data_IF_083754312267
#
_entry.id   IF_083754312267
#
_cell.length_a   1.000
_cell.length_b   1.000
_cell.length_c   1.000
_cell.angle_alpha   90.00
_cell.angle_beta   90.00
_cell.angle_gamma   90.00
#
_symmetry.space_group_name_H-M   'P 1'
#
loop_
_entity.id
_entity.type
_entity.pdbx_description
1 polymer ?
#
# COMPACT_ATOMS: atom_id res chain seq x y z
N UNK A 1 2.64 -40.33 9.71
CA UNK A 1 2.78 -38.78 8.60
C UNK A 1 3.35 -38.01 9.71
N UNK A 2 4.74 -37.80 9.16
CA UNK A 2 5.34 -36.56 9.71
C UNK A 2 4.95 -35.24 9.88
N UNK A 3 4.14 -34.73 10.63
CA UNK A 3 4.10 -33.05 10.59
C UNK A 3 5.10 -32.69 10.57
N UNK A 4 5.25 -31.89 9.38
CA UNK A 4 6.57 -30.55 9.49
C UNK A 4 6.32 -29.47 10.16
N UNK A 5 6.42 -29.47 11.26
CA UNK A 5 6.40 -28.35 12.01
C UNK A 5 7.53 -27.33 11.24
N UNK A 6 6.80 -26.18 10.63
CA UNK A 6 6.69 -24.82 10.08
C UNK A 6 7.70 -24.35 11.50
N UNK A 7 8.88 -24.49 12.12
CA UNK A 7 8.97 -23.58 13.20
C UNK A 7 8.66 -22.00 12.80
N UNK A 8 7.54 -21.36 13.24
CA UNK A 8 6.59 -20.42 13.26
C UNK A 8 7.47 -19.36 14.12
N UNK A 9 8.72 -19.38 14.05
CA UNK A 9 9.73 -18.42 14.89
C UNK A 9 9.63 -17.42 14.18
N UNK A 10 10.11 -16.18 14.72
CA UNK A 10 10.29 -15.20 14.31
C UNK A 10 10.64 -13.93 12.81
N UNK A 11 9.37 -14.14 12.81
CA UNK A 11 8.82 -12.89 11.78
C UNK A 11 8.06 -11.81 12.89
N UNK A 12 8.41 -10.53 12.41
CA UNK A 12 7.96 -9.37 13.60
C UNK A 12 6.47 -9.18 13.09
N UNK A 13 5.61 -9.66 14.35
CA UNK A 13 3.91 -8.99 13.80
C UNK A 13 3.85 -8.19 13.73
N UNK A 14 4.01 -7.63 12.27
CA UNK A 14 3.35 -6.02 11.91
C UNK A 14 2.32 -6.15 12.10
N UNK A 15 1.65 -5.29 12.38
CA UNK A 15 -0.08 -5.31 11.81
C UNK A 15 -0.22 -4.53 10.81
N UNK A 16 -1.53 -4.88 10.39
CA UNK A 16 -1.97 -4.11 8.52
C UNK A 16 -2.40 -2.54 9.25
N UNK A 17 -2.14 -2.08 11.00
CA UNK A 17 -2.46 -0.44 11.15
C UNK A 17 -0.75 -0.13 11.00
N UNK A 18 0.42 -1.06 11.16
CA UNK A 18 1.83 -0.08 10.69
C UNK A 18 2.27 0.01 9.20
N UNK A 19 1.47 -0.97 8.61
CA UNK A 19 1.86 -0.99 6.97
C UNK A 19 0.44 0.24 6.85
N UNK A 20 -0.86 0.33 7.48
CA UNK A 20 -1.40 1.65 6.69
C UNK A 20 -0.74 3.01 7.39
N UNK A 21 -0.42 2.95 7.96
CA UNK A 21 0.52 4.07 8.80
C UNK A 21 1.49 4.72 8.18
N UNK A 22 2.48 3.97 8.06
CA UNK A 22 3.77 4.05 6.56
C UNK A 22 3.25 4.22 5.73
N UNK A 23 2.23 3.74 4.99
CA UNK A 23 1.64 3.94 3.64
C UNK A 23 0.67 5.72 3.22
N UNK A 24 0.75 6.22 4.78
CA UNK A 24 0.42 7.48 5.09
C UNK A 24 1.50 8.50 4.95
N UNK A 25 2.69 7.92 5.66
CA UNK A 25 3.54 8.72 6.13
C UNK A 25 4.33 9.01 4.68
N UNK A 26 4.46 8.33 3.25
CA UNK A 26 4.61 8.66 1.88
C UNK A 26 4.29 10.04 1.60
N UNK A 27 3.07 10.45 2.34
CA UNK A 27 2.43 11.60 1.53
C UNK A 27 2.81 12.77 2.62
N UNK A 28 3.86 12.73 3.27
CA UNK A 28 4.18 13.34 4.81
C UNK A 28 5.86 14.12 4.05
N UNK A 29 5.88 15.51 4.31
CA UNK A 29 7.53 15.88 4.43
C UNK A 29 7.87 14.71 5.45
N UNK A 30 9.42 14.74 5.40
CA UNK A 30 10.54 14.11 5.96
C UNK A 30 10.50 14.48 7.29
N UNK A 31 10.87 16.03 7.47
CA UNK A 31 10.53 16.36 8.79
C UNK A 31 9.48 15.89 9.69
N UNK A 32 8.33 15.41 9.24
CA UNK A 32 7.24 15.24 9.93
C UNK A 32 7.16 13.87 9.82
N UNK A 33 7.40 12.82 8.97
CA UNK A 33 7.32 11.76 8.78
C UNK A 33 8.63 11.41 10.90
N UNK A 34 9.68 12.12 10.64
CA UNK A 34 11.14 12.01 11.36
C UNK A 34 10.40 11.86 12.72
N UNK A 35 9.15 12.91 13.50
CA UNK A 35 8.81 13.15 14.32
C UNK A 35 7.88 12.12 14.86
N UNK A 36 7.09 11.44 13.68
CA UNK A 36 5.91 10.83 13.69
C UNK A 36 6.18 9.49 13.94
N UNK A 37 7.49 9.13 13.63
CA UNK A 37 8.19 7.50 13.60
C UNK A 37 8.00 7.18 15.17
N UNK A 38 8.78 7.76 16.02
CA UNK A 38 9.15 6.99 17.23
C UNK A 38 7.29 7.80 18.15
N UNK A 39 6.59 8.49 17.91
CA UNK A 39 5.04 8.34 18.38
C UNK A 39 4.86 7.34 17.77
N UNK A 40 4.49 6.71 16.97
CA UNK A 40 4.03 5.59 16.41
C UNK A 40 4.67 4.02 17.27
N UNK A 41 5.58 3.61 17.16
CA UNK A 41 6.62 2.76 17.16
C UNK A 41 7.26 3.04 18.90
N UNK A 42 7.50 3.95 19.55
CA UNK A 42 7.98 4.08 20.89
C UNK A 42 7.72 3.28 21.88
N UNK A 43 6.17 2.78 22.07
CA UNK A 43 5.80 2.05 22.72
C UNK A 43 5.77 0.38 22.40
N UNK A 44 6.84 -0.06 21.21
CA UNK A 44 6.71 -1.27 20.45
C UNK A 44 8.24 -2.10 20.87
N UNK A 45 9.11 -0.66 20.93
CA UNK A 45 10.47 -1.34 21.40
C UNK A 45 10.75 -0.89 19.45
N UNK A 46 10.74 -0.97 18.89
CA UNK A 46 11.25 -1.62 17.76
C UNK A 46 11.58 0.33 17.04
N UNK A 47 12.63 0.31 16.79
CA UNK A 47 13.63 1.65 16.20
C UNK A 47 13.39 1.53 14.54
N UNK A 48 12.15 2.49 14.26
CA UNK A 48 12.15 2.66 12.67
C UNK A 48 12.39 4.46 12.24
N UNK A 49 13.69 4.32 11.37
CA UNK A 49 14.07 5.61 10.94
C UNK A 49 13.69 5.24 8.99
N UNK A 50 14.25 6.42 8.74
CA UNK A 50 13.60 6.51 7.49
C UNK A 50 15.07 7.14 6.63
N UNK A 51 15.24 6.08 5.19
CA UNK A 51 16.46 5.93 5.03
C UNK A 51 16.61 6.77 3.54
N UNK A 52 16.40 8.14 3.45
CA UNK A 52 16.64 9.13 2.37
C UNK A 52 17.66 8.75 1.45
N UNK A 53 18.85 8.76 1.89
CA UNK A 53 20.14 9.03 1.37
C UNK A 53 20.60 7.49 0.16
N UNK A 54 19.88 6.28 0.82
CA UNK A 54 19.94 5.27 0.33
C UNK A 54 19.12 5.75 -1.44
N UNK A 55 18.07 5.97 -1.04
CA UNK A 55 16.81 5.69 -2.23
C UNK A 55 17.26 7.01 -3.00
N UNK A 56 18.10 7.93 -2.97
CA UNK A 56 18.21 9.23 -3.87
C UNK A 56 19.82 8.86 -4.41
N UNK A 57 20.60 8.07 -3.44
CA UNK A 57 21.77 7.28 -4.28
C UNK A 57 21.02 6.63 -5.07
N UNK A 58 20.27 5.82 -5.15
CA UNK A 58 19.92 4.78 -6.25
C UNK A 58 19.60 5.43 -7.38
N UNK A 59 18.63 6.76 -7.19
CA UNK A 59 18.13 7.13 -8.15
C UNK A 59 18.99 8.38 -8.86
N UNK A 60 20.14 8.80 -8.44
CA UNK A 60 20.87 9.12 -9.27
C UNK A 60 22.27 8.43 -9.70
N UNK A 61 22.40 7.90 -9.51
CA UNK A 61 23.51 6.47 -9.98
C UNK A 61 22.55 5.92 -10.96
N UNK A 62 21.68 5.57 -11.08
CA UNK A 62 20.54 5.41 -12.25
C UNK A 62 20.58 6.36 -12.92
N UNK A 63 19.94 7.56 -12.69
CA UNK A 63 20.25 8.66 -13.52
C UNK A 63 18.38 8.94 -14.15
N UNK A 64 17.61 7.75 -12.33
CA UNK A 64 16.09 8.62 -12.62
C UNK A 64 15.84 9.90 -12.30
N UNK A 65 14.84 10.77 -13.22
CA UNK A 65 14.24 11.63 -12.80
C UNK A 65 12.59 11.41 -12.33
N UNK A 66 13.05 10.89 -11.30
CA UNK A 66 11.53 10.93 -10.28
C UNK A 66 11.05 12.33 -9.70
N UNK A 67 10.00 11.75 -9.14
CA UNK A 67 9.66 13.22 -8.40
C UNK A 67 10.15 12.95 -6.94
N UNK A 68 11.22 13.90 -6.14
CA UNK A 68 11.33 13.47 -4.88
C UNK A 68 10.18 13.14 -4.14
N UNK A 69 10.26 11.56 -3.16
CA UNK A 69 9.02 11.58 -2.69
C UNK A 69 8.07 10.71 -3.13
N UNK A 70 8.37 10.20 -4.24
CA UNK A 70 7.72 8.95 -4.89
C UNK A 70 7.65 7.37 -3.74
N UNK A 71 8.49 7.30 -3.24
CA UNK A 71 8.73 6.38 -2.63
C UNK A 71 9.60 6.75 -1.37
N UNK A 72 9.69 6.02 -0.51
CA UNK A 72 10.13 5.75 1.10
C UNK A 72 11.20 4.74 1.47
N UNK A 73 11.63 4.69 1.99
CA UNK A 73 12.30 3.44 2.38
C UNK A 73 12.27 3.42 3.91
N UNK A 74 11.91 2.95 4.95
CA UNK A 74 11.94 2.51 6.32
C UNK A 74 13.00 1.27 6.54
N UNK A 75 13.46 1.60 7.84
CA UNK A 75 15.02 0.60 8.57
C UNK A 75 14.15 0.66 9.32
N UNK A 76 13.96 -0.70 10.04
CA UNK A 76 13.19 -0.87 11.09
C UNK A 76 14.23 -2.11 11.80
N UNK A 77 14.65 -2.15 12.86
CA UNK A 77 15.26 -2.92 14.07
C UNK A 77 14.09 -3.23 15.28
N UNK A 78 13.66 -4.85 15.16
CA UNK A 78 13.24 -4.90 16.11
C UNK A 78 13.57 -5.10 17.33
N UNK A 79 12.94 -5.29 18.24
CA UNK A 79 13.66 -5.94 19.94
C UNK A 79 14.50 -6.92 19.60
N UNK A 80 14.25 -7.82 19.14
CA UNK A 80 14.65 -9.11 18.68
C UNK A 80 16.14 -8.87 17.66
N UNK A 81 16.30 -7.74 17.25
CA UNK A 81 17.43 -7.62 16.68
C UNK A 81 17.48 -8.05 14.88
N UNK A 82 15.61 -8.49 14.58
CA UNK A 82 15.44 -8.52 13.29
C UNK A 82 15.56 -7.48 12.42
N UNK A 83 16.05 -7.30 11.22
CA UNK A 83 16.57 -5.84 10.33
C UNK A 83 15.02 -6.48 9.54
N UNK A 84 14.15 -5.04 9.19
CA UNK A 84 13.26 -4.90 7.96
C UNK A 84 13.44 -3.58 7.39
N UNK A 85 13.52 -3.86 5.68
CA UNK A 85 13.34 -2.80 5.20
C UNK A 85 11.63 -2.35 4.76
N UNK A 86 11.13 -1.46 4.86
CA UNK A 86 9.57 -1.52 4.08
C UNK A 86 9.87 -0.51 3.54
N UNK A 87 9.57 -0.31 2.21
CA UNK A 87 9.39 0.18 1.16
C UNK A 87 8.10 0.87 0.84
N UNK A 88 8.06 2.26 1.02
CA UNK A 88 6.66 2.92 1.31
C UNK A 88 6.07 3.79 0.06
N UNK A 89 5.49 3.11 -0.84
CA UNK A 89 5.21 4.02 -2.36
C UNK A 89 3.91 5.05 -2.45
N UNK A 90 4.28 6.35 -2.01
CA UNK A 90 3.41 7.23 -2.39
C UNK A 90 2.33 7.15 -3.75
N UNK A 91 0.85 7.50 -3.58
CA UNK A 91 0.24 7.26 -4.06
C UNK A 91 -0.14 8.69 -4.75
N UNK A 92 -1.04 9.26 -6.07
CA UNK A 92 -1.82 10.60 -5.69
C UNK A 92 -2.27 11.45 -4.73
N UNK A 93 -2.01 12.58 -4.60
CA UNK A 93 -2.12 13.57 -3.27
C UNK A 93 -3.82 14.08 -3.54
N UNK A 94 -4.29 13.92 -4.85
CA UNK A 94 -5.30 14.77 -5.48
C UNK A 94 -6.54 13.39 -5.61
N UNK A 95 -7.62 13.54 -4.77
CA UNK A 95 -8.11 12.04 -4.71
C UNK A 95 -9.31 12.31 -6.64
N UNK A 96 -9.18 13.45 -6.95
CA UNK A 96 -9.91 13.66 -8.18
C UNK A 96 -8.97 13.18 -9.60
N UNK A 97 -7.84 14.03 -9.54
CA UNK A 97 -6.55 13.54 -10.46
C UNK A 97 -6.05 11.92 -10.44
N UNK A 98 -5.99 11.69 -9.22
CA UNK A 98 -6.32 10.07 -9.36
C UNK A 98 -7.29 8.82 -10.37
N UNK A 99 -8.00 9.49 -11.02
CA UNK A 99 -8.59 8.42 -11.96
C UNK A 99 -7.74 8.86 -12.92
N UNK A 100 -7.55 9.54 -13.58
CA UNK A 100 -7.04 10.29 -14.85
C UNK A 100 -5.31 9.45 -14.99
N UNK A 101 -4.65 9.87 -13.31
CA UNK A 101 -3.08 9.15 -13.13
C UNK A 101 -2.93 7.96 -13.05
N UNK A 102 -4.35 7.03 -13.16
CA UNK A 102 -4.43 5.78 -13.38
C UNK A 102 -4.02 5.09 -14.95
N UNK A 103 -3.36 5.80 -15.42
CA UNK A 103 -2.66 5.47 -17.17
C UNK A 103 -2.52 4.31 -16.91
N UNK A 104 -1.68 3.57 -16.15
CA UNK A 104 -1.73 2.24 -16.23
C UNK A 104 -2.81 0.99 -15.98
N UNK A 105 -3.77 1.26 -15.37
CA UNK A 105 -4.97 0.90 -15.45
C UNK A 105 -6.20 1.09 -16.54
N UNK A 106 -6.10 2.04 -17.04
CA UNK A 106 -6.90 2.80 -17.97
C UNK A 106 -7.71 1.84 -18.75
N UNK A 107 -6.97 0.53 -19.27
CA UNK A 107 -7.45 -0.35 -20.02
C UNK A 107 -8.72 -1.21 -18.96
N UNK A 108 -8.24 -1.53 -17.87
CA UNK A 108 -9.01 -2.20 -17.17
C UNK A 108 -10.12 -1.53 -16.63
N UNK A 109 -9.95 -0.30 -16.67
CA UNK A 109 -11.34 0.54 -16.17
C UNK A 109 -12.03 0.93 -16.81
N UNK A 110 -11.75 0.92 -18.59
CA UNK A 110 -12.88 1.10 -19.23
C UNK A 110 -13.13 -0.46 -19.13
N UNK A 111 -12.70 -1.46 -19.46
CA UNK A 111 -13.70 -2.46 -19.36
C UNK A 111 -14.10 -3.08 -17.55
N UNK A 112 -14.02 -2.69 -16.76
CA UNK A 112 -14.67 -2.51 -15.55
C UNK A 112 -16.33 -1.36 -16.03
N UNK A 113 -16.13 -0.06 -16.66
CA UNK A 113 -17.12 0.25 -16.94
C UNK A 113 -18.07 -0.53 -18.13
N UNK A 114 -17.58 -1.33 -19.41
CA UNK A 114 -18.16 -1.99 -19.70
C UNK A 114 -19.00 -3.28 -19.18
N UNK A 115 -18.44 -3.62 -18.28
CA UNK A 115 -18.78 -4.92 -17.30
C UNK A 115 -20.09 -3.98 -16.48
N UNK A 116 -20.18 -3.48 -15.80
CA UNK A 116 -20.72 -3.12 -14.59
C UNK A 116 -21.57 -2.45 -15.30
N UNK A 117 -21.42 -1.49 -16.77
CA UNK A 117 -22.41 -0.05 -17.45
C UNK A 117 -23.80 -0.86 -18.36
N UNK A 118 -23.14 -2.00 -18.82
CA UNK A 118 -23.95 -2.48 -20.01
C UNK A 118 -24.92 -4.01 -19.27
N UNK A 119 -26.14 -3.50 -19.92
CA UNK A 119 -26.88 -4.74 -19.74
C UNK A 119 -26.38 -6.32 -20.63
N UNK A 120 -25.99 -7.27 -19.43
CA UNK A 120 -25.13 -8.63 -19.58
C UNK A 120 -23.84 -8.12 -20.10
N UNK A 121 -23.11 -7.43 -19.25
CA UNK A 121 -21.80 -6.85 -19.40
C UNK A 121 -20.85 -8.02 -18.84
N UNK A 122 -21.11 -9.06 -18.61
CA UNK A 122 -20.53 -10.14 -17.46
C UNK A 122 -20.07 -10.96 -18.56
N UNK A 123 -20.73 -11.13 -20.14
CA UNK A 123 -20.46 -11.67 -21.13
C UNK A 123 -18.80 -11.30 -21.59
N UNK A 124 -18.42 -9.82 -21.46
CA UNK A 124 -17.40 -9.79 -21.94
C UNK A 124 -16.19 -9.82 -20.86
N UNK A 125 -16.90 -10.79 -19.71
CA UNK A 125 -16.03 -11.18 -18.73
C UNK A 125 -15.12 -12.50 -19.38
N UNK A 126 -15.48 -13.31 -20.47
CA UNK A 126 -14.72 -14.33 -21.44
C UNK A 126 -13.58 -14.00 -22.21
N UNK A 127 -14.07 -13.28 -23.10
CA UNK A 127 -12.86 -12.99 -24.06
C UNK A 127 -11.50 -11.88 -23.56
N UNK A 128 -11.84 -11.55 -22.26
CA UNK A 128 -11.03 -10.35 -21.39
C UNK A 128 -9.28 -10.96 -21.26
N UNK A 129 -9.31 -11.77 -21.15
CA UNK A 129 -8.00 -12.39 -21.17
C UNK A 129 -7.54 -12.52 -22.11
N UNK A 130 -8.10 -12.50 -23.52
CA UNK A 130 -7.65 -12.79 -25.03
C UNK A 130 -6.90 -11.05 -25.21
N UNK A 131 -8.10 -10.69 -25.05
CA UNK A 131 -7.94 -9.18 -25.37
C UNK A 131 -6.82 -8.66 -24.13
N UNK A 132 -6.66 -8.48 -23.58
CA UNK A 132 -5.21 -8.27 -22.47
C UNK A 132 -3.92 -8.70 -22.76
N UNK A 133 -4.47 -9.92 -23.17
CA UNK A 133 -3.05 -10.71 -24.09
C UNK A 133 -2.60 -10.06 -25.42
N UNK A 134 -3.66 -9.42 -26.70
CA UNK A 134 -3.37 -8.51 -27.54
C UNK A 134 -2.86 -7.75 -27.20
N UNK A 135 -3.40 -6.73 -26.09
CA UNK A 135 -2.86 -5.21 -25.74
C UNK A 135 -1.78 -5.42 -25.47
N UNK A 136 -0.84 -6.27 -24.53
CA UNK A 136 -0.06 -6.61 -24.24
C UNK A 136 1.57 -6.41 -25.44
N UNK A 137 0.90 -7.28 -26.40
CA UNK A 137 1.54 -7.13 -27.80
C UNK A 137 1.76 -5.95 -28.22
N UNK A 138 0.57 -4.80 -28.18
CA UNK A 138 1.58 -3.30 -28.63
C UNK A 138 2.57 -2.56 -27.52
N UNK A 139 3.25 -2.27 -27.90
CA UNK A 139 4.40 -1.33 -27.54
C UNK A 139 3.63 -0.13 -26.51
N UNK A 140 2.95 -0.04 -26.04
CA UNK A 140 2.64 1.17 -24.98
C UNK A 140 3.55 2.19 -24.77
N UNK A 141 4.07 3.16 -25.21
CA UNK A 141 5.10 4.27 -24.60
C UNK A 141 6.35 4.20 -25.52
N UNK A 142 7.46 4.70 -24.65
CA UNK A 142 9.10 5.03 -25.04
C UNK A 142 9.84 3.89 -24.19
N UNK A 143 9.95 2.38 -25.05
CA UNK A 143 10.60 1.78 -24.43
C UNK A 143 11.79 2.24 -23.10
N UNK A 144 12.51 3.25 -23.65
CA UNK A 144 14.04 4.10 -23.12
C UNK A 144 12.78 4.81 -21.73
N UNK A 145 11.74 4.88 -21.55
CA UNK A 145 11.51 5.34 -20.32
C UNK A 145 10.66 4.44 -20.03
N UNK A 146 10.94 4.45 -18.50
CA UNK A 146 10.61 3.16 -16.89
C UNK A 146 9.95 3.89 -16.62
N UNK A 147 8.58 3.27 -16.82
CA UNK A 147 7.69 3.77 -14.99
C UNK A 147 8.04 3.20 -13.75
N UNK A 148 7.39 4.41 -12.44
CA UNK A 148 7.79 4.18 -11.78
C UNK A 148 7.56 2.60 -10.75
N UNK A 149 6.73 2.10 -11.31
CA UNK A 149 6.59 0.44 -10.87
C UNK A 149 7.99 -0.41 -11.34
N UNK A 150 8.35 0.03 -12.43
CA UNK A 150 9.73 -0.70 -13.16
C UNK A 150 10.77 -0.08 -12.27
N UNK A 151 10.80 1.24 -12.07
CA UNK A 151 12.07 1.57 -11.46
C UNK A 151 12.18 1.04 -9.78
N UNK A 152 11.07 0.73 -8.95
CA UNK A 152 10.79 0.40 -7.93
C UNK A 152 10.98 -1.46 -7.65
N UNK A 153 11.47 -1.88 -9.31
CA UNK A 153 11.21 -3.57 -8.82
C UNK A 153 12.58 -3.39 -9.10
N UNK A 154 13.41 -2.27 -9.55
CA UNK A 154 15.17 -2.51 -10.06
C UNK A 154 15.64 -2.25 -8.65
N UNK A 155 14.93 -1.20 -7.73
CA UNK A 155 15.39 -0.61 -6.26
C UNK A 155 15.00 -1.91 -5.33
N UNK A 156 14.12 -3.07 -5.33
CA UNK A 156 13.81 -3.69 -4.59
C UNK A 156 15.11 -4.67 -5.14
N UNK A 157 15.08 -5.32 -6.31
CA UNK A 157 16.10 -6.48 -6.68
C UNK A 157 17.43 -6.38 -5.90
N UNK A 158 18.10 -4.84 -5.55
CA UNK A 158 19.35 -4.27 -5.36
C UNK A 158 18.90 -4.59 -3.99
N UNK A 159 18.08 -3.97 -3.22
CA UNK A 159 17.83 -4.12 -1.63
C UNK A 159 17.81 -5.74 -0.96
N UNK A 160 17.25 -6.40 -1.85
CA UNK A 160 16.91 -8.00 -1.65
C UNK A 160 18.59 -8.76 -2.07
N UNK A 161 19.30 -8.28 -2.09
CA UNK A 161 20.54 -8.88 -2.15
C UNK A 161 21.48 -8.00 -1.21
N UNK A 162 20.91 -7.23 -0.36
CA UNK A 162 22.00 -6.36 0.67
C UNK A 162 21.67 -6.85 1.96
N UNK A 163 22.58 -7.46 2.44
CA UNK A 163 22.74 -7.90 3.97
C UNK A 163 22.38 -7.13 5.30
N UNK A 164 22.30 -5.96 4.85
CA UNK A 164 21.60 -5.04 5.74
C UNK A 164 19.76 -5.57 6.46
N UNK A 165 19.50 -6.34 5.48
CA UNK A 165 17.80 -6.68 5.91
C UNK A 165 17.76 -8.11 5.89
N UNK A 166 17.07 -8.97 6.88
CA UNK A 166 16.77 -10.12 6.76
C UNK A 166 15.12 -10.15 5.98
N UNK A 167 14.29 -8.92 6.58
CA UNK A 167 12.95 -8.88 5.62
C UNK A 167 13.15 -7.79 4.89
N UNK A 168 12.43 -8.00 3.34
CA UNK A 168 12.00 -6.20 2.85
C UNK A 168 10.59 -6.65 2.78
N UNK A 169 9.84 -5.73 3.02
CA UNK A 169 8.40 -5.62 2.56
C UNK A 169 7.80 -4.21 1.98
N UNK A 170 6.46 -4.55 1.04
CA UNK A 170 6.22 -2.98 0.84
C UNK A 170 4.76 -2.86 1.17
N UNK A 171 5.17 -1.68 1.13
CA UNK A 171 3.08 -0.45 1.52
C UNK A 171 3.43 0.39 0.03
N UNK A 172 1.89 1.30 0.33
CA UNK A 172 1.74 1.59 -0.54
C UNK A 172 -0.06 2.19 -0.07
N UNK A 173 -0.47 3.38 -0.25
CA UNK A 173 -1.78 3.66 -0.61
C UNK A 173 -2.34 4.46 -2.04
N UNK A 174 -3.52 3.87 -2.44
CA UNK A 174 -4.15 4.30 -3.98
C UNK A 174 -3.28 3.69 -4.84
N UNK A 175 -3.10 4.57 -5.61
CA UNK A 175 -1.96 4.39 -6.89
C UNK A 175 -0.73 3.97 -6.40
N UNK A 176 0.12 4.31 -5.19
CA UNK A 176 1.43 3.88 -5.03
C UNK A 176 1.07 1.89 -4.11
N UNK A 177 0.01 1.93 -3.35
CA UNK A 177 -0.04 0.67 -3.37
C UNK A 177 -0.18 -0.37 -4.99
N UNK A 178 -0.90 -0.19 -5.40
CA UNK A 178 -0.87 -0.77 -6.98
C UNK A 178 0.16 -0.61 -7.37
N UNK A 179 0.89 0.36 -7.12
CA UNK A 179 2.52 0.25 -8.06
C UNK A 179 3.49 -0.49 -6.92
N UNK A 180 3.19 -0.74 -5.50
CA UNK A 180 3.94 -1.68 -4.92
C UNK A 180 3.22 -3.27 -5.03
N UNK A 181 1.95 -3.37 -5.53
CA UNK A 181 1.59 -4.49 -5.86
C UNK A 181 2.17 -4.85 -6.76
N UNK A 182 2.04 -3.96 -8.12
CA UNK A 182 3.20 -4.64 -9.18
C UNK A 182 4.42 -4.82 -9.31
N UNK A 183 5.37 -4.11 -8.09
CA UNK A 183 6.85 -4.63 -7.90
C UNK A 183 7.14 -5.91 -7.40
N UNK A 184 6.08 -5.95 -6.16
CA UNK A 184 6.17 -7.00 -5.20
C UNK A 184 6.38 -8.11 -5.93
N UNK A 185 4.66 -8.32 -7.04
CA UNK A 185 4.18 -9.75 -7.60
C UNK A 185 5.82 -10.11 -8.24
N UNK A 186 6.35 -9.37 -9.02
CA UNK A 186 7.52 -9.15 -9.78
C UNK A 186 8.66 -9.87 -8.96
N UNK A 187 8.73 -8.94 -8.12
CA UNK A 187 10.09 -9.52 -7.47
C UNK A 187 10.06 -11.02 -5.78
N UNK A 188 8.87 -11.10 -6.37
CA UNK A 188 8.36 -12.03 -5.39
C UNK A 188 8.53 -11.84 -4.06
N UNK A 189 8.09 -10.18 -3.84
CA UNK A 189 8.48 -9.72 -2.14
C UNK A 189 7.05 -9.20 -1.97
N UNK A 190 6.92 -9.09 -0.78
CA UNK A 190 5.25 -9.34 0.12
C UNK A 190 5.01 -7.93 0.48
N UNK A 191 3.68 -7.47 -0.05
CA UNK A 191 3.29 -6.19 -0.13
C UNK A 191 1.87 -6.23 0.38
N UNK A 192 1.55 -5.20 1.28
CA UNK A 192 0.58 -4.91 2.11
C UNK A 192 0.38 -3.10 1.95
N UNK A 193 -0.86 -3.03 1.25
CA UNK A 193 -1.25 -1.96 0.66
C UNK A 193 -2.78 -1.48 1.48
N UNK A 194 -3.21 -0.19 1.24
CA UNK A 194 -4.05 0.49 1.79
C UNK A 194 -4.77 0.69 0.26
N UNK A 195 -6.59 0.23 -0.10
CA UNK A 195 -6.83 1.02 -0.89
C UNK A 195 -6.08 1.01 -2.21
N UNK A 196 -5.27 -0.18 -2.17
CA UNK A 196 -4.41 -0.35 -3.10
C UNK A 196 -4.70 -0.49 -4.46
N UNK A 197 -4.70 0.09 -5.75
CA UNK A 197 -5.47 -0.47 -7.25
C UNK A 197 -4.67 -1.55 -7.52
N UNK A 198 -5.68 -2.64 -7.89
CA UNK A 198 -5.60 -4.05 -7.96
C UNK A 198 -5.37 -3.86 -9.51
N UNK A 199 -4.54 -5.45 -9.82
CA UNK A 199 -3.62 -5.54 -11.27
C UNK A 199 -4.12 -6.77 -12.00
N UNK A 200 -5.18 -7.33 -11.13
CA UNK A 200 -5.61 -8.47 -11.62
C UNK A 200 -5.63 -9.06 -13.50
N UNK A 201 -6.38 -8.25 -13.77
CA UNK A 201 -7.04 -8.03 -15.52
C UNK A 201 -5.83 -7.71 -16.17
N UNK A 202 -5.41 -6.76 -15.69
CA UNK A 202 -4.48 -5.62 -16.28
C UNK A 202 -2.81 -6.23 -16.16
N UNK A 203 -3.04 -7.18 -15.55
CA UNK A 203 -1.45 -7.58 -15.08
C UNK A 203 -0.48 -8.24 -16.67
N UNK A 204 -1.22 -8.92 -17.39
CA UNK A 204 -0.68 -9.08 -18.79
C UNK A 204 0.37 -8.11 -20.02
N UNK A 205 -0.56 -6.73 -19.44
CA UNK A 205 0.31 -5.56 -19.85
C UNK A 205 1.29 -5.35 -19.28
N UNK A 206 1.78 -5.18 -17.78
CA UNK A 206 2.75 -4.78 -17.27
C UNK A 206 4.30 -6.00 -17.85
N UNK A 207 5.27 -5.28 -17.99
CA UNK A 207 6.49 -6.04 -17.70
C UNK A 207 7.87 -6.41 -16.84
N UNK A 208 8.07 -7.47 -16.76
CA UNK A 208 7.65 -8.73 -17.06
C UNK A 208 6.28 -8.60 -17.08
N UNK A 209 5.10 -9.99 -17.59
CA UNK A 209 3.98 -10.03 -17.40
C UNK A 209 3.92 -10.72 -16.11
N UNK A 210 2.82 -10.60 -15.46
CA UNK A 210 2.52 -11.21 -14.09
C UNK A 210 1.30 -12.43 -13.88
N UNK A 211 1.62 -13.39 -13.31
CA UNK A 211 0.68 -14.05 -13.42
C UNK A 211 -0.45 -14.61 -12.26
N UNK A 212 -1.27 -14.79 -12.15
CA UNK A 212 -2.31 -14.95 -10.80
C UNK A 212 -1.93 -15.27 -9.92
N UNK A 213 -1.07 -16.26 -9.83
CA UNK A 213 0.23 -16.56 -8.85
C UNK A 213 0.78 -15.89 -8.03
N UNK A 214 1.19 -14.76 -8.55
CA UNK A 214 2.00 -14.00 -8.16
C UNK A 214 1.51 -12.71 -7.23
N UNK A 215 0.38 -12.34 -8.07
CA UNK A 215 -0.68 -11.33 -7.25
C UNK A 215 -1.32 -12.07 -5.76
N UNK A 216 -1.91 -13.07 -6.04
CA UNK A 216 -1.94 -14.06 -5.27
C UNK A 216 -1.60 -14.81 -4.22
N UNK A 217 -0.22 -14.75 -3.89
CA UNK A 217 0.90 -15.08 -2.74
C UNK A 217 1.55 -13.59 -2.65
N UNK A 218 1.95 -12.82 -3.58
CA UNK A 218 2.28 -11.89 -3.15
C UNK A 218 2.02 -10.37 -2.27
N UNK A 219 0.43 -10.09 -2.67
CA UNK A 219 0.01 -9.17 -2.17
C UNK A 219 -0.78 -9.30 -1.40
N UNK A 220 -1.04 -8.03 -0.55
CA UNK A 220 -2.21 -8.21 0.28
C UNK A 220 -2.71 -6.87 0.47
N UNK A 221 -4.32 -6.75 0.40
CA UNK A 221 -4.99 -5.49 0.24
C UNK A 221 -5.95 -5.42 1.24
N UNK A 222 -5.98 -4.14 1.89
CA UNK A 222 -6.78 -3.80 2.83
C UNK A 222 -7.94 -2.64 2.45
N UNK A 223 -8.92 -3.15 2.12
CA UNK A 223 -10.40 -2.42 0.96
C UNK A 223 -11.05 -2.42 1.87
N UNK A 224 -11.09 -0.66 1.68
CA UNK A 224 -12.74 0.13 2.98
C UNK A 224 -13.97 -0.25 1.57
N UNK A 225 -15.14 -1.00 2.63
CA UNK A 225 -16.40 -0.85 1.96
C UNK A 225 -16.41 0.76 0.93
N UNK A 226 -17.01 0.15 0.05
CA UNK A 226 -17.86 1.03 -0.83
C UNK A 226 -16.67 2.22 -1.60
N UNK A 227 -15.11 1.67 -1.29
CA UNK A 227 -13.78 2.05 -2.14
C UNK A 227 -13.62 1.83 -3.15
N UNK A 228 -14.03 2.54 -4.24
CA UNK A 228 -13.92 2.23 -5.99
C UNK A 228 -12.41 2.13 -6.61
N UNK A 229 -11.47 2.34 -5.94
CA UNK A 229 -10.22 2.65 -6.27
C UNK A 229 -9.39 1.21 -6.42
N UNK A 230 -9.97 0.02 -5.59
CA UNK A 230 -9.32 -1.37 -5.22
C UNK A 230 -9.39 -1.90 -6.68
N UNK A 231 -11.18 -1.54 -7.49
CA UNK A 231 -12.04 -1.86 -7.78
C UNK A 231 -11.74 -1.34 -9.62
N UNK A 232 -11.19 -0.35 -10.12
CA UNK A 232 -10.70 0.12 -11.16
C UNK A 232 -10.13 -1.26 -12.08
N UNK A 233 -9.52 -2.61 -10.90
CA UNK A 233 -9.35 -3.91 -11.80
C UNK A 233 -10.08 -4.88 -10.90
N UNK A 234 -9.91 -6.25 -11.31
CA UNK A 234 -10.02 -6.98 -10.76
C UNK A 234 -9.23 -7.08 -9.58
N UNK A 235 -10.22 -7.74 -8.17
CA UNK A 235 -9.49 -7.76 -7.24
C UNK A 235 -8.54 -9.18 -7.22
N UNK A 236 -7.36 -9.11 -6.50
CA UNK A 236 -6.51 -10.51 -5.91
C UNK A 236 -7.30 -11.47 -4.98
N UNK A 237 -6.87 -12.62 -4.82
CA UNK A 237 -7.77 -13.50 -3.34
C UNK A 237 -7.23 -12.93 -2.27
N UNK A 238 -6.19 -12.37 -1.93
CA UNK A 238 -6.07 -11.77 -0.69
C UNK A 238 -6.22 -10.25 -0.09
N UNK A 239 -7.14 -10.39 0.26
CA UNK A 239 -7.50 -9.02 1.11
C UNK A 239 -8.70 -9.00 2.05
N UNK A 240 -8.83 -7.91 2.59
CA UNK A 240 -9.52 -7.57 3.84
C UNK A 240 -10.45 -6.57 3.28
N UNK A 241 -11.41 -6.52 3.86
CA UNK A 241 -12.60 -5.65 3.60
C UNK A 241 -12.52 -5.04 5.05
N UNK A 242 -12.64 -3.81 4.89
CA UNK A 242 -13.04 -2.90 6.21
C UNK A 242 -14.04 -2.03 6.42
N UNK A 243 -14.99 -1.64 8.08
CA UNK A 243 -16.00 -0.87 7.40
C UNK A 243 -15.34 0.80 6.49
N UNK A 244 -16.43 1.04 6.00
CA UNK A 244 -16.09 2.63 5.41
C UNK A 244 -17.34 3.52 6.64
N UNK A 245 -17.29 3.81 7.98
CA UNK A 245 -17.99 4.47 8.82
C UNK A 245 -17.34 6.49 8.37
N UNK A 246 -18.30 6.67 7.74
CA UNK A 246 -18.47 8.20 7.44
C UNK A 246 -20.32 8.91 7.35
N UNK A 247 -19.81 9.69 7.75
CA UNK A 247 -21.60 10.65 7.78
C UNK A 247 -21.98 10.57 6.43
N UNK A 248 -21.12 10.44 5.23
CA UNK A 248 -21.66 10.02 3.95
C UNK A 248 -20.87 9.55 3.44
N UNK A 249 -21.09 7.90 3.33
CA UNK A 249 -20.21 6.87 2.77
C UNK A 249 -20.58 7.15 1.44
N UNK A 250 -19.38 7.85 0.59
CA UNK A 250 -19.49 7.37 -1.18
C UNK A 250 -17.91 6.99 -1.21
N UNK A 251 -17.79 6.94 -2.68
CA UNK A 251 -16.56 5.76 -2.96
C UNK A 251 -15.21 6.48 -2.47
N UNK A 252 -15.34 7.71 -2.90
CA UNK A 252 -14.00 8.42 -2.93
C UNK A 252 -13.51 9.19 -1.21
N UNK A 253 -14.74 9.54 -0.27
CA UNK A 253 -14.73 9.29 1.06
C UNK A 253 -14.13 8.33 1.48
N UNK A 254 -14.60 6.93 1.10
CA UNK A 254 -14.28 5.27 1.32
C UNK A 254 -12.74 5.34 1.11
N UNK A 255 -12.22 5.99 0.50
CA UNK A 255 -10.86 5.96 -0.66
C UNK A 255 -9.29 7.07 0.62
N UNK A 256 -10.51 7.24 1.59
CA UNK A 256 -9.43 8.16 2.78
C UNK A 256 -8.69 7.27 3.39
N UNK A 257 -6.95 7.31 3.34
CA UNK A 257 -6.54 6.85 4.31
C UNK A 257 -6.31 6.68 5.73
N UNK A 258 -6.47 7.84 6.25
CA UNK A 258 -6.35 8.12 7.68
C UNK A 258 -7.61 7.56 8.41
N UNK A 259 -8.76 7.81 7.25
CA UNK A 259 -10.29 6.89 7.71
C UNK A 259 -9.95 5.40 8.39
N UNK A 260 -9.33 4.83 7.40
CA UNK A 260 -9.00 3.16 7.11
C UNK A 260 -8.47 3.21 8.17
N UNK A 261 -7.04 4.02 9.05
CA UNK A 261 -6.22 3.22 9.82
C UNK A 261 -7.19 4.12 10.71
N UNK A 262 -7.96 4.38 10.88
CA UNK A 262 -9.08 4.43 11.97
C UNK A 262 -9.52 3.04 12.21
N UNK A 263 -9.87 3.01 11.56
CA UNK A 263 -10.66 1.30 11.68
C UNK A 263 -10.10 0.53 11.65
N UNK A 264 -9.12 0.31 11.19
CA UNK A 264 -7.87 -0.68 12.07
C UNK A 264 -7.91 -0.36 13.05
N UNK A 265 -7.41 0.64 13.50
CA UNK A 265 -6.87 0.83 14.99
C UNK A 265 -8.50 0.62 16.34
N UNK A 266 -10.24 1.31 15.76
CA UNK A 266 -10.95 1.29 16.53
C UNK A 266 -11.78 -0.44 16.39
N UNK A 267 -11.59 -1.48 15.38
CA UNK A 267 -11.89 -2.47 15.56
C UNK A 267 -10.99 -3.74 15.94
N UNK A 268 -9.65 -3.31 14.92
CA UNK A 268 -8.54 -4.66 15.57
C UNK A 268 -7.71 -4.39 17.31
N UNK A 269 -7.80 -2.93 17.67
CA UNK A 269 -7.24 -2.55 18.53
C UNK A 269 -6.41 -1.75 17.90
N UNK A 270 -5.85 -0.57 18.93
CA UNK A 270 -4.48 0.41 18.68
C UNK A 270 -3.23 -0.53 19.65
N UNK A 271 -3.80 -1.71 20.42
CA UNK A 271 -2.39 -1.70 21.29
C UNK A 271 -1.24 -0.73 21.43
N UNK A 272 -0.22 -0.98 21.19
CA UNK A 272 1.06 0.73 21.62
C UNK A 272 0.47 1.83 21.09
N UNK A 273 0.05 1.91 20.20
CA UNK A 273 -0.02 2.82 19.04
C UNK A 273 -0.91 4.09 19.35
N UNK A 274 -0.30 5.51 19.38
CA UNK A 274 -1.41 6.38 19.74
C UNK A 274 -2.80 6.09 18.45
N UNK A 275 -3.83 6.49 19.54
CA UNK A 275 -5.27 6.63 18.61
C UNK A 275 -5.28 8.33 18.16
N UNK A 276 -5.23 8.37 16.69
CA UNK A 276 -5.28 9.53 15.92
C UNK A 276 -6.52 10.23 16.55
N UNK A 277 -6.08 11.61 16.60
CA UNK A 277 -7.28 12.54 16.97
C UNK A 277 -8.66 13.01 15.74
N UNK A 278 -8.24 12.89 14.46
CA UNK A 278 -9.07 12.45 13.58
C UNK A 278 -10.35 11.46 14.05
N UNK A 279 -9.40 10.74 13.92
CA UNK A 279 -10.74 9.68 13.95
C UNK A 279 -12.17 9.91 15.07
N UNK A 280 -12.09 10.61 16.11
CA UNK A 280 -13.09 11.19 16.77
C UNK A 280 -13.72 12.55 15.84
N UNK A 281 -12.60 13.40 15.67
CA UNK A 281 -13.35 14.93 15.20
C UNK A 281 -13.76 14.75 13.70
N UNK A 282 -13.31 13.75 12.60
CA UNK A 282 -13.62 13.77 11.25
C UNK A 282 -14.62 12.64 10.84
N UNK A 283 -14.38 11.16 11.69
CA UNK A 283 -15.02 10.20 11.04
C UNK A 283 -15.99 9.67 12.12
N UNK A 284 -16.35 10.39 13.39
CA UNK A 284 -17.20 9.71 14.37
C UNK A 284 -16.75 8.60 15.10
N UNK A 285 -15.78 8.42 15.57
CA UNK A 285 -14.96 6.84 16.15
C UNK A 285 -15.56 7.63 17.38
N UNK A 286 -15.62 6.56 18.46
CA UNK A 286 -16.05 7.31 19.82
C UNK A 286 -14.38 7.34 20.28
N UNK A 287 -14.73 8.51 21.53
CA UNK A 287 -13.26 8.66 22.16
C UNK A 287 -12.66 7.15 22.99
N UNK A 288 -11.33 7.82 22.81
CA UNK A 288 -10.41 6.26 23.07
C UNK A 288 -10.69 6.60 24.66
N UNK A 289 -10.32 5.20 25.40
CA UNK A 289 -10.29 4.89 26.83
C UNK A 289 -8.35 5.34 26.73
N UNK A 290 -8.39 6.68 27.80
CA UNK A 290 -6.80 6.95 28.26
C UNK A 290 -6.77 6.03 29.85
N UNK A 291 -5.44 5.60 29.14
CA UNK A 291 -4.73 4.44 30.41
C UNK A 291 -4.24 5.31 31.29
N UNK A 292 -4.40 6.48 31.53
CA UNK A 292 -3.45 7.32 32.39
C UNK A 292 -4.51 8.59 33.07
N UNK A 293 -3.82 9.85 33.42
CA UNK A 293 -4.47 10.76 34.20
C UNK A 293 -4.95 11.62 33.03
N UNK A 294 -4.75 11.78 31.81
CA UNK A 294 -5.41 12.32 30.76
C UNK A 294 -6.29 12.00 30.53
N UNK A 295 -7.55 13.18 29.78
CA UNK A 295 -8.55 12.78 28.99
C UNK A 295 -8.84 13.08 28.10
N UNK A 296 -9.28 12.74 26.94
CA UNK A 296 -9.38 12.80 25.48
C UNK A 296 -9.15 13.97 25.32
N UNK A 297 -9.53 14.99 25.77
CA UNK A 297 -9.83 16.42 25.79
C UNK A 297 -8.46 16.85 26.02
N UNK A 298 -7.92 16.64 26.91
CA UNK A 298 -6.84 17.57 26.97
C UNK A 298 -5.60 17.10 26.40
N UNK A 299 -5.38 15.78 25.77
CA UNK A 299 -4.52 15.19 24.98
C UNK A 299 -5.04 16.20 23.22
N UNK A 300 -6.15 16.70 23.14
CA UNK A 300 -6.22 16.98 22.25
C UNK A 300 -6.24 18.94 21.84
N UNK A 301 -6.05 19.18 22.91
CA UNK A 301 -5.61 20.67 23.14
C UNK A 301 -4.43 21.01 23.05
N UNK A 302 -3.48 20.38 22.87
CA UNK A 302 -2.05 19.71 22.53
C UNK A 302 -1.60 19.58 21.27
N UNK A 303 -2.41 19.56 20.12
CA UNK A 303 -2.24 18.99 18.95
C UNK A 303 -2.85 20.11 17.94
#
# INVERSE_FOLDING_TARGET
MNQLNIQENDLPTWSLADYAFLSIMAYRDIPVVKESLPIWFDRSGDNVTIDTDKVDSFLDVYGYKTIPGEFYLFNVITEKGTTTGIISVTGTSSKTEMLIDCQLWLTAFLIQILRYGLPFGDLFTLPLPYLMKVISMVPSGDPSKKNLYQILTEFIELQKKNPEYDVLTLTGHSLGGGIAFLSAAQTHTKAIALSGVNAMLSRMTFKPPITPAELNEYTFNIIPHYDIVPRIDDVAQNFQNINCLSKSPNPLNCHTNTRSLCELLFRCGSGPRPVLCECTKFYGYPEPITDGNQSFAEVMLRQ
#
